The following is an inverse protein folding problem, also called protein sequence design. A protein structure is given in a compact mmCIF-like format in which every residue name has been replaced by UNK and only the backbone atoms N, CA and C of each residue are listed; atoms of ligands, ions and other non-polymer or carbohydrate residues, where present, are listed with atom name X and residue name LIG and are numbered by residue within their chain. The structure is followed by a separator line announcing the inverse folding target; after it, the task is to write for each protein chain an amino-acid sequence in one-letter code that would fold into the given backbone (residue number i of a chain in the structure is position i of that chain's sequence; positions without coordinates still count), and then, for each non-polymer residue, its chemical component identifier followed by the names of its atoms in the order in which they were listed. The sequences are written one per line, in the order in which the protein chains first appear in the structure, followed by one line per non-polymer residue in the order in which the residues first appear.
data_IF_527139027726
#
_entry.id   IF_527139027726
#
_cell.length_a   1.000
_cell.length_b   1.000
_cell.length_c   1.000
_cell.angle_alpha   90.00
_cell.angle_beta   90.00
_cell.angle_gamma   90.00
#
_symmetry.space_group_name_H-M   'P 1'
#
loop_
_entity.id
_entity.type
_entity.pdbx_description
1 polymer ?
#
# COMPACT_ATOMS: atom_id res chain seq x y z
N UNK A 1 27.58 -7.68 9.29
CA UNK A 1 27.00 -7.42 10.52
C UNK A 1 26.16 -6.56 10.56
N UNK A 2 24.75 -6.68 11.17
CA UNK A 2 24.29 -5.72 10.99
C UNK A 2 24.40 -4.94 12.55
N UNK A 3 24.95 -3.60 12.08
CA UNK A 3 25.17 -2.77 13.41
C UNK A 3 23.50 -2.34 14.02
N UNK A 4 23.35 -2.17 15.22
CA UNK A 4 22.53 -1.84 16.20
C UNK A 4 21.20 -1.95 15.25
N UNK A 5 19.81 -2.40 15.43
CA UNK A 5 18.90 -1.65 14.79
C UNK A 5 18.01 -0.91 16.25
N UNK A 6 18.06 0.59 15.61
CA UNK A 6 17.78 1.45 16.72
C UNK A 6 15.96 1.56 16.35
N UNK A 7 15.30 1.77 17.24
CA UNK A 7 13.98 2.14 17.37
C UNK A 7 13.43 3.62 16.92
N UNK A 8 12.99 3.66 15.49
CA UNK A 8 13.01 4.83 14.63
C UNK A 8 10.96 4.93 15.08
N UNK A 9 10.70 6.16 14.59
CA UNK A 9 9.58 6.92 14.19
C UNK A 9 8.93 7.06 12.67
N UNK A 10 8.04 6.77 12.56
CA UNK A 10 7.81 7.53 10.50
C UNK A 10 7.90 9.12 11.01
N UNK A 11 8.28 9.79 10.37
CA UNK A 11 7.65 11.30 9.89
C UNK A 11 6.43 11.45 10.03
N UNK A 12 5.87 12.60 9.99
CA UNK A 12 4.00 12.50 10.68
C UNK A 12 3.23 12.74 9.45
N UNK A 13 4.25 13.06 8.26
CA UNK A 13 3.99 13.66 6.77
C UNK A 13 3.65 11.56 6.31
N UNK A 14 4.47 11.02 6.57
CA UNK A 14 4.61 9.96 5.98
C UNK A 14 3.89 8.97 6.88
N UNK A 15 3.57 8.99 8.11
CA UNK A 15 2.65 8.03 8.88
C UNK A 15 1.04 8.86 8.68
N UNK A 16 0.85 9.52 7.94
CA UNK A 16 -0.33 10.55 7.62
C UNK A 16 -1.04 9.82 6.10
N UNK A 17 -0.04 9.25 5.52
CA UNK A 17 -0.37 8.68 4.04
C UNK A 17 -1.27 7.19 4.12
N UNK A 18 -1.41 6.24 5.88
CA UNK A 18 -1.65 5.02 5.91
C UNK A 18 -2.79 4.88 6.15
N UNK A 19 -3.29 6.19 6.76
CA UNK A 19 -5.08 6.09 6.58
C UNK A 19 -5.84 6.34 5.21
N UNK A 20 -5.57 7.18 4.40
CA UNK A 20 -5.95 7.48 3.13
C UNK A 20 -5.53 6.15 2.14
N UNK A 21 -4.43 5.64 2.02
CA UNK A 21 -4.01 4.49 1.40
C UNK A 21 -4.68 3.20 1.86
N UNK A 22 -4.96 2.88 2.78
CA UNK A 22 -5.87 1.69 3.31
C UNK A 22 -7.42 1.79 2.80
N UNK A 23 -8.10 3.00 3.18
CA UNK A 23 -9.11 3.04 2.68
C UNK A 23 -9.05 2.59 0.60
N UNK A 24 -8.30 3.63 0.00
CA UNK A 24 -8.25 3.18 -1.21
C UNK A 24 -8.13 1.41 -1.49
N UNK A 25 -6.87 0.93 -0.58
CA UNK A 25 -7.08 -0.79 -0.79
C UNK A 25 -8.34 -1.30 -0.31
N UNK A 26 -9.16 -0.67 0.63
CA UNK A 26 -10.31 -1.53 0.98
C UNK A 26 -11.23 -1.07 0.34
N UNK A 27 -11.73 -0.36 -0.16
CA UNK A 27 -12.28 -0.26 -1.09
C UNK A 27 -11.97 -0.38 -2.90
N UNK A 28 -10.84 -0.97 -3.29
CA UNK A 28 -10.42 -1.32 -4.30
C UNK A 28 -10.81 -2.49 -4.28
N UNK A 29 -10.52 -3.57 -3.43
CA UNK A 29 -10.43 -4.93 -3.02
C UNK A 29 -11.98 -5.64 -2.20
N UNK A 30 -12.91 -4.39 -1.52
CA UNK A 30 -14.17 -4.87 -1.41
C UNK A 30 -14.94 -6.07 -1.91
N UNK A 31 -14.90 -6.23 -3.04
CA UNK A 31 -15.31 -7.20 -4.19
C UNK A 31 -14.32 -8.29 -4.33
N UNK A 32 -13.35 -8.36 -3.66
CA UNK A 32 -12.42 -9.72 -4.16
C UNK A 32 -12.43 -10.92 -3.49
N UNK A 33 -13.07 -11.84 -4.06
CA UNK A 33 -13.22 -13.43 -3.02
C UNK A 33 -11.60 -13.88 -2.24
N UNK A 34 -12.28 -14.02 -1.97
CA UNK A 34 -10.95 -14.60 -0.53
C UNK A 34 -9.93 -15.18 -1.19
N UNK A 35 -10.59 -16.25 -2.00
CA UNK A 35 -8.94 -16.68 -2.96
C UNK A 35 -8.28 -16.83 -3.38
N UNK A 36 -8.80 -15.23 -4.22
CA UNK A 36 -8.58 -14.25 -4.86
C UNK A 36 -7.39 -13.42 -3.77
N UNK A 37 -8.03 -12.76 -3.40
CA UNK A 37 -7.42 -11.59 -2.21
C UNK A 37 -5.78 -12.61 -1.85
N UNK A 38 -5.89 -13.98 -1.40
CA UNK A 38 -4.93 -14.41 -0.75
C UNK A 38 -3.64 -14.73 -1.72
N UNK A 39 -3.83 -14.46 -3.09
CA UNK A 39 -3.10 -14.43 -3.98
C UNK A 39 -1.91 -13.41 -3.95
N UNK A 40 -1.11 -13.31 -2.63
CA UNK A 40 -0.34 -12.63 -2.27
C UNK A 40 1.07 -12.57 -3.65
N UNK A 41 1.23 -11.49 -3.89
CA UNK A 41 2.32 -11.68 -4.89
C UNK A 41 2.17 -12.18 -6.47
N UNK A 42 1.35 -13.18 -6.82
CA UNK A 42 0.69 -13.76 -7.90
C UNK A 42 -0.61 -12.93 -8.53
N UNK A 43 -1.09 -11.60 -7.92
CA UNK A 43 -2.43 -11.34 -8.25
C UNK A 43 -2.13 -9.43 -9.17
N UNK A 44 -2.38 -9.67 -10.30
CA UNK A 44 -2.23 -8.10 -11.61
C UNK A 44 -3.54 -7.39 -11.62
N UNK A 45 -3.80 -6.42 -11.53
CA UNK A 45 -4.99 -6.18 -11.75
C UNK A 45 -4.55 -4.25 -12.47
N UNK A 46 -4.52 -4.17 -13.34
CA UNK A 46 -4.22 -2.77 -13.78
C UNK A 46 -5.02 -1.67 -13.47
N UNK A 47 -6.37 -2.14 -12.89
CA UNK A 47 -7.10 -0.28 -12.81
C UNK A 47 -6.86 -0.45 -11.41
N UNK A 48 -6.53 -1.39 -10.63
CA UNK A 48 -6.22 -0.84 -9.35
C UNK A 48 -4.70 -0.03 -9.41
N UNK A 49 -3.55 -0.51 -10.32
CA UNK A 49 -2.57 0.37 -10.55
C UNK A 49 -2.80 1.68 -10.79
N UNK A 50 -3.80 1.64 -11.65
CA UNK A 50 -4.13 2.68 -12.34
C UNK A 50 -5.06 4.18 -11.20
N UNK A 51 -6.07 3.40 -10.04
CA UNK A 51 -6.12 4.16 -8.88
C UNK A 51 -5.23 4.24 -7.94
N UNK A 52 -4.28 3.52 -8.07
CA UNK A 52 -2.87 4.10 -7.09
C UNK A 52 -2.48 5.41 -7.89
N UNK A 53 -1.90 5.43 -9.12
CA UNK A 53 -1.08 6.16 -9.98
C UNK A 53 -1.85 7.89 -10.03
N UNK A 54 -3.44 7.64 -10.19
CA UNK A 54 -4.39 8.77 -9.99
C UNK A 54 -4.33 9.69 -8.74
N UNK A 55 -3.78 8.85 -7.26
CA UNK A 55 -4.01 8.94 -5.95
C UNK A 55 -2.69 9.38 -5.90
N UNK A 56 -1.57 9.47 -6.41
CA UNK A 56 -0.12 9.97 -6.31
C UNK A 56 0.84 8.88 -5.62
N UNK A 57 -0.18 7.54 -5.61
CA UNK A 57 0.94 6.89 -4.54
C UNK A 57 1.75 5.46 -5.32
N UNK A 58 1.70 6.39 -6.69
CA UNK A 58 3.02 5.42 -7.13
C UNK A 58 4.69 6.19 -7.79
N UNK A 59 5.45 5.95 -7.25
CA UNK A 59 6.73 6.50 -7.51
C UNK A 59 7.01 7.56 -6.23
N UNK A 60 6.40 6.96 -5.00
CA UNK A 60 7.07 7.91 -4.10
C UNK A 60 8.62 7.46 -3.51
N UNK A 61 8.76 9.15 -3.21
CA UNK A 61 10.30 8.72 -2.69
C UNK A 61 10.88 9.10 -1.52
N UNK A 62 10.20 8.83 -0.36
CA UNK A 62 9.30 9.20 0.98
C UNK A 62 11.22 8.21 1.31
#
# INVERSE_FOLDING_TARGET
MFEKLSLCRLPAEDEALRAPLRALIAEATAGLPTDRRARSWQGFDGAFSRALGQAGYLGLTL
#
